data_IF_747941090934
#
_entry.id   IF_747941090934
#
_cell.length_a   1.000
_cell.length_b   1.000
_cell.length_c   1.000
_cell.angle_alpha   90.00
_cell.angle_beta   90.00
_cell.angle_gamma   90.00
#
_symmetry.space_group_name_H-M   'P 1'
#
loop_
_entity.id
_entity.type
_entity.pdbx_description
1 polymer ?
#
# COMPACT_ATOMS: atom_id res chain seq x y z
N UNK A 1 8.89 31.37 -0.63
CA UNK A 1 9.29 32.49 -1.07
C UNK A 1 8.20 32.65 -2.10
N UNK A 2 8.09 33.85 -3.02
CA UNK A 2 7.65 33.83 -3.86
C UNK A 2 8.46 33.19 -4.95
N UNK A 3 9.47 32.25 -5.22
CA UNK A 3 9.55 31.80 -6.58
C UNK A 3 9.28 29.87 -6.06
N UNK A 4 8.73 29.64 -5.14
CA UNK A 4 8.48 28.45 -4.77
C UNK A 4 9.06 27.86 -4.04
N UNK A 5 10.12 28.09 -3.83
CA UNK A 5 11.19 27.75 -2.85
C UNK A 5 10.60 27.53 -0.86
N UNK A 6 11.20 26.34 -0.55
CA UNK A 6 10.84 26.24 1.28
C UNK A 6 11.79 26.91 1.94
N UNK A 7 11.63 27.69 2.64
CA UNK A 7 12.41 28.41 3.15
C UNK A 7 12.62 28.58 4.66
N UNK A 8 11.73 28.18 5.10
CA UNK A 8 11.01 27.26 6.39
C UNK A 8 10.44 26.41 6.64
N UNK A 9 10.30 25.69 7.70
CA UNK A 9 9.78 24.46 7.99
C UNK A 9 8.96 24.45 9.25
N UNK A 10 7.97 24.84 9.70
CA UNK A 10 7.51 24.52 10.88
C UNK A 10 6.75 23.40 11.24
N UNK A 11 6.58 22.70 12.29
CA UNK A 11 5.84 21.82 12.89
C UNK A 11 5.59 21.73 14.51
N UNK A 12 4.39 21.34 14.81
CA UNK A 12 4.13 20.91 16.31
C UNK A 12 4.44 19.73 16.65
N UNK A 13 4.63 18.79 17.85
CA UNK A 13 5.16 17.66 17.96
C UNK A 13 4.76 17.66 19.36
N UNK A 14 4.52 16.46 20.00
CA UNK A 14 4.69 16.54 21.84
C UNK A 14 5.35 15.50 21.82
N UNK A 15 6.08 15.78 23.14
CA UNK A 15 7.32 15.38 23.78
C UNK A 15 6.94 15.03 24.77
N UNK A 16 7.42 13.62 25.64
CA UNK A 16 7.35 12.85 26.30
C UNK A 16 8.51 13.40 27.60
N UNK A 17 8.38 13.67 28.15
CA UNK A 17 9.51 14.23 29.36
C UNK A 17 9.72 12.86 30.65
N UNK A 18 11.02 12.89 31.58
CA UNK A 18 10.76 11.60 32.10
C UNK A 18 10.24 11.73 33.23
N UNK A 19 9.18 12.39 33.58
CA UNK A 19 8.15 12.44 34.80
C UNK A 19 6.90 11.76 34.10
N UNK A 20 7.06 11.33 33.15
CA UNK A 20 5.87 11.14 32.24
C UNK A 20 4.97 11.73 32.08
N UNK A 21 4.95 13.59 31.62
CA UNK A 21 3.97 14.06 31.64
C UNK A 21 4.09 14.44 29.82
N UNK A 22 3.60 14.84 29.15
CA UNK A 22 3.93 15.25 27.70
C UNK A 22 3.62 17.06 27.43
N UNK A 23 4.74 17.22 26.82
CA UNK A 23 4.65 19.09 26.46
C UNK A 23 4.83 18.62 25.26
N UNK A 24 3.92 19.90 24.87
CA UNK A 24 3.23 20.17 23.39
C UNK A 24 4.70 21.42 22.95
N UNK A 25 5.79 21.39 21.96
CA UNK A 25 6.39 21.97 21.75
C UNK A 25 6.54 22.40 19.89
N UNK A 26 7.09 23.29 19.57
CA UNK A 26 6.75 23.87 18.11
C UNK A 26 8.19 24.25 17.87
N UNK A 27 8.65 23.83 16.40
CA UNK A 27 9.90 23.67 16.43
C UNK A 27 10.18 24.17 14.65
N UNK A 28 11.01 25.42 14.35
CA UNK A 28 11.02 25.78 13.08
C UNK A 28 12.49 25.56 12.31
N UNK A 29 12.72 25.15 11.29
CA UNK A 29 13.88 24.59 10.64
C UNK A 29 14.16 25.77 9.40
N UNK A 30 14.93 26.41 9.51
CA UNK A 30 15.56 27.12 8.36
C UNK A 30 16.81 26.39 7.62
N UNK A 31 17.03 27.58 6.38
CA UNK A 31 18.78 27.29 6.03
C UNK A 31 19.52 27.05 7.08
N UNK A 32 20.31 27.52 8.00
CA UNK A 32 20.62 27.91 9.03
C UNK A 32 20.91 27.14 10.63
N UNK A 33 19.32 27.55 11.23
CA UNK A 33 19.47 26.89 12.58
C UNK A 33 17.99 26.67 12.71
N UNK A 34 18.08 25.43 13.57
CA UNK A 34 16.48 25.05 14.49
C UNK A 34 16.47 26.21 15.35
N UNK A 35 15.43 26.43 15.37
CA UNK A 35 14.47 27.14 16.63
C UNK A 35 13.39 26.50 17.35
N UNK A 36 13.22 26.12 18.69
CA UNK A 36 12.51 24.89 19.33
C UNK A 36 11.73 26.00 20.19
N UNK A 37 10.92 25.82 20.78
CA UNK A 37 9.47 26.57 21.73
C UNK A 37 8.98 25.75 22.15
N UNK A 38 8.61 26.16 23.21
CA UNK A 38 7.41 25.08 24.17
C UNK A 38 6.68 25.88 24.74
N UNK A 39 5.35 25.15 23.70
CA UNK A 39 4.05 25.86 23.62
C UNK A 39 3.09 26.52 25.41
N UNK A 40 3.92 25.44 26.15
CA UNK A 40 3.10 25.55 27.26
C UNK A 40 3.60 26.59 28.20
N UNK A 41 4.73 27.42 28.04
CA UNK A 41 5.31 28.73 28.22
C UNK A 41 4.94 29.60 27.88
N UNK A 42 4.09 29.72 26.56
CA UNK A 42 3.58 30.82 25.52
C UNK A 42 4.39 31.60 24.67
N UNK A 43 5.16 30.34 23.83
CA UNK A 43 6.12 30.51 22.50
C UNK A 43 7.45 31.83 23.05
N UNK A 44 7.86 31.78 24.19
CA UNK A 44 9.08 31.46 24.69
C UNK A 44 10.16 30.73 23.58
N UNK A 45 11.11 31.51 23.21
CA UNK A 45 11.95 30.21 22.40
C UNK A 45 13.20 29.94 23.46
N UNK A 46 12.86 28.54 23.08
CA UNK A 46 13.98 27.33 24.52
C UNK A 46 15.02 27.37 24.03
N UNK A 47 15.33 26.98 23.08
CA UNK A 47 17.04 26.78 22.23
C UNK A 47 16.68 27.09 21.18
N UNK A 48 17.77 27.58 20.26
CA UNK A 48 18.18 27.44 19.22
C UNK A 48 20.06 27.07 19.20
N UNK A 49 19.97 26.30 17.52
CA UNK A 49 21.23 25.68 17.19
C UNK A 49 21.41 25.41 15.79
N UNK A 50 22.66 25.69 15.17
CA UNK A 50 23.15 25.63 14.06
C UNK A 50 23.52 24.14 13.40
N UNK A 51 22.49 24.13 12.73
CA UNK A 51 22.60 22.92 12.07
C UNK A 51 23.93 22.45 10.61
N UNK A 52 24.34 23.54 10.43
CA UNK A 52 25.70 23.12 9.54
C UNK A 52 25.51 22.61 8.34
N UNK A 53 24.30 22.26 7.67
CA UNK A 53 23.98 21.68 6.66
C UNK A 53 24.15 22.63 5.13
N UNK A 54 24.39 23.52 5.92
CA UNK A 54 24.31 24.69 4.16
C UNK A 54 22.78 25.34 3.58
N UNK A 55 21.54 24.47 3.61
CA UNK A 55 20.26 24.05 3.37
C UNK A 55 19.38 23.67 4.12
N UNK A 56 18.54 24.13 3.65
CA UNK A 56 17.11 23.53 4.65
C UNK A 56 17.10 22.20 4.49
N UNK A 57 17.10 21.30 5.95
CA UNK A 57 17.51 19.94 6.51
C UNK A 57 16.00 18.93 5.96
N UNK A 58 14.52 19.91 5.21
CA UNK A 58 13.81 19.04 4.78
C UNK A 58 13.15 18.93 3.85
N UNK A 59 13.03 17.76 3.03
CA UNK A 59 12.81 17.34 2.06
C UNK A 59 11.13 17.04 1.97
N UNK A 60 10.59 17.54 1.11
CA UNK A 60 8.83 17.25 0.89
C UNK A 60 8.42 16.72 0.06
N UNK A 61 7.93 16.43 -0.31
CA UNK A 61 7.09 15.68 -1.33
C UNK A 61 4.97 15.72 -0.82
N UNK A 62 4.77 16.22 -1.78
CA UNK A 62 3.03 16.49 -1.88
C UNK A 62 1.84 15.90 -2.79
N UNK A 63 1.87 15.04 -2.47
CA UNK A 63 0.31 14.61 -2.85
C UNK A 63 -1.09 14.92 -2.54
N UNK A 64 -2.07 15.75 -3.51
CA UNK A 64 -3.49 16.07 -3.17
C UNK A 64 -4.34 14.92 -2.70
N UNK A 65 -4.06 13.91 -3.20
CA UNK A 65 -5.06 12.63 -3.19
C UNK A 65 -4.05 11.58 -2.05
N UNK A 66 -4.40 10.76 -1.30
CA UNK A 66 -3.72 9.26 -1.48
C UNK A 66 -3.90 8.81 -2.53
N UNK A 67 -2.74 7.66 -2.93
CA UNK A 67 -2.95 6.42 -3.74
C UNK A 67 -4.23 5.68 -3.36
N UNK A 68 -4.73 5.33 -2.45
CA UNK A 68 -5.74 4.68 -1.92
C UNK A 68 -7.50 5.00 -2.01
N UNK A 69 -6.96 6.19 -2.42
CA UNK A 69 -8.53 7.23 -2.61
C UNK A 69 -9.61 6.66 -3.36
N UNK A 70 -8.82 6.32 -4.64
CA UNK A 70 -9.52 5.65 -5.89
C UNK A 70 -10.36 4.51 -5.28
N UNK A 71 -9.58 3.54 -4.60
CA UNK A 71 -10.56 2.13 -4.28
C UNK A 71 -11.11 2.31 -3.27
N UNK A 72 -11.10 3.34 -2.28
CA UNK A 72 -12.19 3.61 -0.99
C UNK A 72 -13.20 2.96 -1.27
N UNK A 73 -14.54 3.43 -2.38
CA UNK A 73 -15.61 3.04 -2.49
C UNK A 73 -15.57 1.51 -2.92
N UNK A 74 -15.23 0.81 -2.92
CA UNK A 74 -15.10 -0.74 -3.35
C UNK A 74 -14.70 -1.68 -2.47
N UNK A 75 -13.48 -0.79 -1.66
CA UNK A 75 -12.94 -1.28 -0.13
C UNK A 75 -14.27 -1.63 0.81
N UNK A 76 -14.67 -0.37 1.04
CA UNK A 76 -15.99 0.13 1.80
C UNK A 76 -17.42 -0.97 1.08
N UNK A 77 -17.54 -0.94 0.17
CA UNK A 77 -18.56 -2.08 -0.42
C UNK A 77 -18.41 -3.39 0.12
N UNK A 78 -17.06 -3.81 -0.44
CA UNK A 78 -16.72 -4.78 0.15
C UNK A 78 -16.44 -5.49 1.10
N UNK A 79 -15.75 -4.63 2.37
CA UNK A 79 -16.02 -4.83 3.63
C UNK A 79 -17.31 -5.41 4.48
N UNK A 80 -18.46 -4.66 3.81
CA UNK A 80 -19.73 -4.29 4.28
C UNK A 80 -20.38 -6.02 3.34
N UNK A 81 -20.31 -6.07 2.14
CA UNK A 81 -20.46 -7.45 1.64
C UNK A 81 -19.97 -8.66 2.44
N UNK A 82 -18.69 -8.65 3.02
CA UNK A 82 -18.31 -9.52 3.71
C UNK A 82 -18.88 -9.76 5.09
N UNK A 83 -19.31 -8.82 5.73
CA UNK A 83 -19.41 -8.34 7.29
C UNK A 83 -20.94 -9.07 7.08
N UNK A 84 -22.08 -8.78 5.81
CA UNK A 84 -22.94 -9.28 5.88
C UNK A 84 -22.99 -10.71 5.75
N UNK A 85 -22.17 -11.00 4.93
CA UNK A 85 -22.09 -12.40 4.43
C UNK A 85 -21.92 -13.60 5.75
N UNK A 86 -20.66 -12.92 6.39
CA UNK A 86 -20.33 -13.22 7.79
C UNK A 86 -21.96 -13.49 8.79
N UNK A 87 -22.70 -12.21 8.79
CA UNK A 87 -24.25 -12.55 9.75
C UNK A 87 -25.00 -13.56 8.89
N UNK A 88 -24.59 -13.64 8.05
CA UNK A 88 -25.70 -14.83 7.65
C UNK A 88 -25.53 -16.12 7.37
N UNK A 89 -23.70 -16.33 7.52
CA UNK A 89 -23.30 -17.48 7.55
C UNK A 89 -23.56 -18.11 9.18
N UNK A 90 -23.51 -16.76 10.19
CA UNK A 90 -23.66 -17.37 11.41
C UNK A 90 -25.38 -17.18 11.88
N UNK A 91 -26.31 -16.73 11.33
CA UNK A 91 -27.51 -17.09 11.20
C UNK A 91 -27.78 -18.58 10.57
N UNK A 92 -27.23 -18.95 9.65
CA UNK A 92 -27.66 -20.08 8.95
C UNK A 92 -26.61 -21.51 9.54
N UNK A 93 -25.96 -21.16 10.55
CA UNK A 93 -24.68 -22.11 11.06
C UNK A 93 -26.11 -23.44 11.62
N UNK A 94 -26.65 -23.02 12.54
CA UNK A 94 -28.15 -23.37 12.84
C UNK A 94 -29.29 -23.91 12.17
N UNK A 95 -28.74 -24.57 11.44
CA UNK A 95 -30.55 -25.09 10.54
C UNK A 95 -31.59 -24.92 11.10
N UNK A 96 -32.76 -24.16 10.84
CA UNK A 96 -34.10 -24.40 10.93
C UNK A 96 -34.67 -25.49 10.81
N UNK A 97 -35.12 -26.41 11.92
CA UNK A 97 -35.78 -27.89 11.71
C UNK A 97 -37.67 -26.99 11.64
N UNK A 98 -38.14 -27.14 10.05
CA UNK A 98 -39.07 -27.12 10.02
C UNK A 98 -39.85 -28.34 10.07
N UNK A 99 -41.04 -28.64 11.47
CA UNK A 99 -41.94 -29.63 11.52
C UNK A 99 -43.34 -29.38 11.01
N UNK A 100 -44.58 -30.33 9.68
CA UNK A 100 -45.69 -30.11 9.71
C UNK A 100 -46.12 -31.20 10.58
N UNK A 101 -47.01 -31.49 11.09
CA UNK A 101 -48.08 -32.41 11.56
C UNK A 101 -47.98 -32.10 13.24
N UNK A 102 -48.45 -33.31 13.85
CA UNK A 102 -48.57 -33.07 15.42
C UNK A 102 -47.23 -33.97 15.64
N UNK A 103 -46.56 -33.48 16.74
CA UNK A 103 -45.22 -33.88 17.41
C UNK A 103 -45.76 -34.88 18.70
N UNK A 104 -45.41 -36.00 18.65
CA UNK A 104 -45.73 -36.92 19.27
C UNK A 104 -44.52 -37.00 20.61
N UNK A 105 -43.09 -36.52 20.17
CA UNK A 105 -42.28 -36.24 21.28
C UNK A 105 -40.60 -36.51 20.44
N UNK A 106 -40.05 -36.14 21.15
CA UNK A 106 -38.84 -36.08 20.99
C UNK A 106 -37.62 -37.50 21.41
N UNK A 107 -37.55 -38.46 20.84
CA UNK A 107 -37.24 -39.96 21.37
C UNK A 107 -35.43 -39.58 20.80
N UNK A 108 -34.98 -39.86 22.31
CA UNK A 108 -33.25 -40.20 21.70
C UNK A 108 -32.84 -39.45 22.96
N UNK A 109 -31.62 -40.34 24.00
CA UNK A 109 -31.03 -40.01 24.80
C UNK A 109 -29.74 -39.40 24.10
N UNK A 110 -29.17 -37.98 23.93
CA UNK A 110 -28.27 -37.67 24.20
C UNK A 110 -27.45 -37.53 22.39
N UNK A 111 -27.87 -38.36 21.84
CA UNK A 111 -27.01 -38.70 19.89
C UNK A 111 -28.20 -38.57 18.39
N UNK A 112 -29.31 -39.45 19.15
CA UNK A 112 -30.20 -39.90 18.32
C UNK A 112 -31.55 -39.26 18.28
N UNK A 113 -31.37 -38.05 18.34
CA UNK A 113 -33.05 -37.25 18.18
C UNK A 113 -33.77 -37.33 17.26
N UNK A 114 -34.31 -38.37 17.19
CA UNK A 114 -35.63 -38.67 16.43
C UNK A 114 -36.53 -37.62 16.72
N UNK A 115 -37.39 -37.17 16.12
CA UNK A 115 -38.99 -36.10 15.28
C UNK A 115 -39.32 -37.50 15.41
N UNK A 116 -40.75 -37.60 16.22
CA UNK A 116 -41.59 -38.62 15.84
C UNK A 116 -42.92 -37.74 15.67
N UNK A 117 -43.05 -37.35 13.85
CA UNK A 117 -44.39 -36.84 13.39
C UNK A 117 -45.71 -37.66 12.99
N UNK A 118 -46.87 -37.50 13.40
CA UNK A 118 -48.31 -38.21 13.07
C UNK A 118 -49.23 -37.12 12.61
N UNK A 119 -50.26 -37.68 11.82
CA UNK A 119 -50.90 -36.73 10.89
C UNK A 119 -50.84 -36.92 8.93
N UNK A 120 -52.20 -36.31 8.76
CA UNK A 120 -51.70 -36.48 7.31
C UNK A 120 -50.75 -35.84 6.92
N UNK A 121 -50.11 -35.60 5.81
CA UNK A 121 -48.96 -34.46 5.14
C UNK A 121 -48.07 -34.23 6.14
N UNK A 122 -47.74 -35.17 7.51
CA UNK A 122 -46.40 -34.83 8.50
C UNK A 122 -45.20 -35.02 7.91
N UNK A 123 -44.55 -33.82 7.65
CA UNK A 123 -43.24 -33.47 7.20
C UNK A 123 -42.24 -33.00 7.85
N UNK A 124 -41.02 -33.07 8.15
CA UNK A 124 -39.96 -32.64 8.73
C UNK A 124 -38.95 -32.54 7.86
N UNK A 125 -38.39 -31.04 7.70
CA UNK A 125 -37.39 -30.65 6.67
C UNK A 125 -36.64 -29.57 7.26
N UNK A 126 -35.46 -29.21 7.18
CA UNK A 126 -34.03 -28.57 7.48
C UNK A 126 -34.21 -27.49 5.99
N UNK A 127 -34.73 -26.42 7.03
CA UNK A 127 -34.38 -25.11 6.46
C UNK A 127 -33.13 -24.56 6.23
N UNK A 128 -32.27 -24.94 4.59
CA UNK A 128 -31.23 -24.82 4.87
C UNK A 128 -31.29 -23.29 3.66
N UNK A 129 -30.37 -22.58 3.74
CA UNK A 129 -30.15 -21.62 2.88
C UNK A 129 -29.90 -22.49 1.54
N UNK A 130 -30.72 -22.20 0.74
CA UNK A 130 -30.55 -22.65 -0.83
C UNK A 130 -29.98 -21.60 -1.55
N UNK A 131 -29.87 -20.54 -1.57
CA UNK A 131 -29.20 -19.42 -2.71
C UNK A 131 -28.05 -18.76 -1.92
N UNK A 132 -27.24 -18.87 -2.51
CA UNK A 132 -26.28 -17.20 -3.13
C UNK A 132 -24.95 -17.88 -2.43
N UNK A 133 -24.10 -18.86 -2.78
CA UNK A 133 -22.68 -18.18 -2.25
C UNK A 133 -22.14 -17.83 -3.53
N UNK A 134 -22.72 -18.68 -5.07
CA UNK A 134 -22.39 -17.88 -5.96
C UNK A 134 -22.18 -16.18 -6.48
N UNK A 135 -23.82 -15.49 -6.10
CA UNK A 135 -24.05 -14.38 -6.36
C UNK A 135 -22.88 -13.71 -5.68
N UNK A 136 -22.68 -13.98 -3.94
CA UNK A 136 -21.59 -13.24 -3.30
C UNK A 136 -20.24 -13.34 -3.69
N UNK A 137 -19.89 -14.86 -3.84
CA UNK A 137 -18.73 -15.23 -4.75
C UNK A 137 -18.23 -14.07 -6.00
N UNK A 138 -19.00 -14.07 -6.93
CA UNK A 138 -19.00 -13.03 -8.33
C UNK A 138 -19.06 -11.55 -7.88
N UNK A 139 -19.58 -11.02 -6.59
CA UNK A 139 -19.75 -9.71 -6.25
C UNK A 139 -18.35 -9.21 -6.00
N UNK A 140 -17.55 -10.20 -4.87
CA UNK A 140 -16.29 -10.13 -3.98
C UNK A 140 -15.50 -10.07 -5.02
N UNK A 141 -15.29 -11.05 -5.89
CA UNK A 141 -14.56 -10.99 -7.06
C UNK A 141 -14.38 -9.89 -8.18
N UNK A 142 -15.69 -9.57 -8.40
CA UNK A 142 -15.90 -7.95 -9.39
C UNK A 142 -15.22 -7.01 -8.50
N UNK A 143 -15.83 -7.10 -7.44
CA UNK A 143 -15.24 -5.58 -6.42
C UNK A 143 -13.67 -5.79 -6.79
N UNK A 144 -13.61 -6.90 -5.90
CA UNK A 144 -12.01 -6.98 -5.77
C UNK A 144 -10.88 -6.51 -7.23
N UNK A 145 -11.58 -7.15 -8.48
CA UNK A 145 -10.58 -7.16 -9.38
C UNK A 145 -10.61 -5.45 -9.56
N UNK A 146 -12.22 -5.02 -9.95
CA UNK A 146 -12.12 -3.76 -9.74
C UNK A 146 -11.02 -2.63 -9.44
N UNK A 147 -10.82 -3.09 -7.88
CA UNK A 147 -10.04 -2.25 -7.34
C UNK A 147 -8.51 -2.30 -7.67
N UNK A 148 -8.21 -4.05 -7.80
CA UNK A 148 -6.80 -4.02 -8.51
C UNK A 148 -6.55 -3.39 -10.25
N UNK A 149 -7.71 -3.00 -10.92
CA UNK A 149 -8.00 -2.47 -11.82
C UNK A 149 -7.41 -0.77 -11.93
N UNK A 150 -8.33 -0.44 -10.63
CA UNK A 150 -8.10 1.16 -10.53
C UNK A 150 -7.21 1.39 -9.58
N UNK A 151 -6.33 0.90 -8.94
CA UNK A 151 -5.17 0.86 -8.36
C UNK A 151 -3.81 0.94 -9.03
N UNK A 152 -3.91 0.44 -10.34
CA UNK A 152 -2.92 -0.11 -11.94
C UNK A 152 -1.93 -1.06 -10.94
N UNK A 153 -2.70 -1.55 -10.20
CA UNK A 153 -1.78 -2.91 -8.97
C UNK A 153 -1.64 -4.27 -9.56
N UNK A 154 -0.92 -5.17 -10.30
CA UNK A 154 -0.99 -6.43 -10.99
C UNK A 154 -0.99 -7.04 -9.71
N UNK A 155 -2.59 -7.72 -10.07
CA UNK A 155 -2.63 -9.15 -9.30
C UNK A 155 -1.74 -10.21 -9.22
N UNK A 156 -0.83 -10.78 -8.59
CA UNK A 156 0.16 -11.38 -8.48
C UNK A 156 -0.10 -12.28 -7.49
N UNK A 157 -0.57 -13.37 -7.68
CA UNK A 157 -0.60 -14.18 -6.72
C UNK A 157 -0.04 -15.67 -7.39
N UNK A 158 0.80 -16.67 -5.90
CA UNK A 158 1.27 -17.82 -6.20
C UNK A 158 0.94 -18.59 -6.94
N UNK A 159 -0.49 -18.62 -6.79
CA UNK A 159 -1.31 -19.41 -8.03
C UNK A 159 -1.43 -19.17 -9.38
N UNK A 160 -1.13 -17.49 -9.10
CA UNK A 160 -1.20 -16.69 -10.68
C UNK A 160 0.30 -16.90 -11.63
N UNK A 161 1.44 -16.85 -10.84
CA UNK A 161 2.60 -17.61 -11.27
C UNK A 161 2.77 -18.80 -11.57
N UNK A 162 2.29 -19.79 -10.90
CA UNK A 162 2.74 -21.16 -10.83
C UNK A 162 1.61 -21.89 -12.48
N UNK A 163 0.18 -20.98 -12.70
CA UNK A 163 -0.06 -21.01 -13.70
C UNK A 163 0.15 -20.49 -15.03
N UNK A 164 0.98 -19.64 -14.55
CA UNK A 164 1.91 -18.84 -15.86
C UNK A 164 3.30 -19.86 -16.39
N UNK A 165 3.86 -20.98 -15.47
CA UNK A 165 4.62 -21.67 -15.63
C UNK A 165 5.65 -21.64 -16.18
N UNK A 166 6.20 -20.99 -17.69
CA UNK A 166 6.98 -20.61 -18.44
C UNK A 166 6.76 -19.27 -19.03
N UNK A 167 6.15 -18.26 -18.59
CA UNK A 167 5.62 -17.15 -19.09
C UNK A 167 7.11 -16.27 -19.73
N UNK A 168 7.07 -16.27 -21.02
CA UNK A 168 7.97 -15.32 -21.56
C UNK A 168 8.22 -14.10 -20.61
N UNK A 169 9.38 -13.17 -20.45
CA UNK A 169 9.87 -11.69 -20.17
C UNK A 169 8.63 -11.12 -20.84
N UNK A 170 8.49 -11.56 -22.07
CA UNK A 170 7.05 -10.43 -22.66
C UNK A 170 5.95 -10.53 -22.14
N UNK A 171 5.48 -11.42 -21.53
CA UNK A 171 4.20 -11.97 -20.99
C UNK A 171 3.96 -10.58 -19.49
N UNK A 172 5.38 -11.06 -18.56
CA UNK A 172 5.30 -10.60 -17.42
C UNK A 172 5.77 -8.90 -17.55
N UNK A 173 6.28 -8.16 -18.64
CA UNK A 173 5.79 -7.07 -18.96
C UNK A 173 4.47 -6.60 -19.57
N UNK A 174 3.71 -7.16 -20.08
CA UNK A 174 2.21 -6.86 -19.98
C UNK A 174 1.93 -6.70 -18.67
N UNK A 175 1.82 -7.82 -18.22
CA UNK A 175 1.12 -8.02 -15.90
C UNK A 175 1.47 -6.95 -15.73
N UNK A 176 2.61 -6.17 -15.68
CA UNK A 176 3.47 -4.88 -15.47
C UNK A 176 3.30 -3.82 -15.53
N UNK A 177 2.28 -3.91 -17.04
CA UNK A 177 1.84 -2.74 -18.09
C UNK A 177 1.39 -1.58 -16.97
N UNK A 178 0.19 -1.53 -16.41
CA UNK A 178 -0.76 -0.44 -15.30
C UNK A 178 0.24 -0.25 -14.49
N UNK A 179 0.88 -0.96 -13.74
CA UNK A 179 1.81 -0.46 -12.40
C UNK A 179 3.18 0.35 -12.88
N UNK A 180 3.91 -0.15 -14.30
CA UNK A 180 4.41 0.88 -15.24
C UNK A 180 3.90 2.06 -15.24
N UNK A 181 3.09 2.07 -16.01
CA UNK A 181 1.90 3.45 -16.19
C UNK A 181 1.73 4.04 -14.85
N UNK A 182 1.26 3.53 -13.65
CA UNK A 182 1.11 4.17 -12.28
C UNK A 182 2.57 4.88 -12.22
N UNK A 183 3.73 4.43 -12.41
CA UNK A 183 4.69 4.82 -11.58
C UNK A 183 5.34 6.17 -12.83
N UNK A 184 5.03 6.16 -13.91
CA UNK A 184 5.22 7.20 -14.80
C UNK A 184 4.65 8.11 -14.24
N UNK A 185 3.17 8.04 -14.31
CA UNK A 185 2.26 9.26 -13.48
C UNK A 185 2.37 10.01 -12.78
N UNK A 186 2.84 9.13 -11.53
CA UNK A 186 3.57 9.46 -10.24
C UNK A 186 5.25 9.64 -9.89
N UNK A 187 5.45 9.18 -11.38
CA UNK A 187 7.03 9.58 -11.46
C UNK A 187 7.57 11.19 -11.22
N UNK A 188 6.53 12.05 -11.73
CA UNK A 188 6.71 13.29 -11.18
C UNK A 188 7.54 14.00 -9.66
N UNK A 189 6.28 13.53 -9.28
CA UNK A 189 6.37 13.79 -7.91
C UNK A 189 7.36 13.17 -6.97
N UNK A 190 7.49 11.66 -7.03
CA UNK A 190 8.72 10.95 -6.59
C UNK A 190 10.13 11.60 -7.14
N UNK A 191 10.33 11.81 -8.70
CA UNK A 191 11.79 12.04 -9.12
C UNK A 191 11.72 13.44 -8.27
N UNK A 192 10.85 14.39 -8.32
CA UNK A 192 11.59 15.85 -7.52
C UNK A 192 12.21 15.74 -6.40
N UNK A 193 11.27 14.34 -5.56
CA UNK A 193 11.57 14.02 -4.11
C UNK A 193 12.70 13.80 -4.06
N UNK A 194 12.93 12.81 -4.80
CA UNK A 194 14.13 11.78 -4.82
C UNK A 194 15.48 12.98 -5.32
N UNK A 195 15.31 13.71 -6.07
CA UNK A 195 16.34 14.96 -6.73
C UNK A 195 16.40 15.76 -5.46
N UNK A 196 15.87 16.44 -5.05
CA UNK A 196 15.54 17.23 -3.92
C UNK A 196 16.54 16.78 -2.75
N UNK A 197 16.28 15.30 -2.40
CA UNK A 197 17.20 14.41 -1.38
C UNK A 197 18.82 14.53 -1.88
N UNK A 198 19.14 13.93 -3.10
CA UNK A 198 20.21 13.88 -3.75
C UNK A 198 20.78 15.06 -3.33
N UNK A 199 20.04 16.50 -3.86
CA UNK A 199 20.87 17.73 -4.07
C UNK A 199 20.84 18.02 -2.39
N UNK A 200 20.38 17.92 -1.89
CA UNK A 200 20.78 17.77 -0.02
C UNK A 200 22.03 17.52 0.66
N UNK A 201 22.28 15.77 0.37
CA UNK A 201 23.29 14.97 0.69
C UNK A 201 24.38 15.73 -0.23
N UNK A 202 24.86 15.99 -1.21
CA UNK A 202 25.66 16.31 -2.30
C UNK A 202 25.64 17.90 -1.55
N UNK A 203 24.84 18.53 -0.95
CA UNK A 203 25.32 20.04 -0.70
C UNK A 203 25.93 19.90 1.15
N UNK A 204 25.16 18.93 1.64
CA UNK A 204 25.78 18.64 3.21
C UNK A 204 26.71 17.66 3.19
N UNK A 205 27.28 16.85 2.29
CA UNK A 205 28.72 16.34 2.45
C UNK A 205 29.85 17.79 2.07
N UNK A 206 29.43 18.50 1.11
CA UNK A 206 30.12 19.78 0.54
C UNK A 206 30.57 20.38 2.19
N UNK A 207 29.50 20.39 2.96
CA UNK A 207 30.18 21.73 4.24
C UNK A 207 30.43 20.68 5.49
N UNK A 208 29.97 19.39 5.42
CA UNK A 208 30.60 18.83 6.58
C UNK A 208 31.77 18.38 6.07
N UNK A 209 32.98 18.38 5.15
CA UNK A 209 34.04 17.18 4.97
C UNK A 209 34.14 18.55 3.67
N UNK A 210 34.56 19.83 3.58
CA UNK A 210 34.83 20.72 2.93
C UNK A 210 36.65 20.62 2.24
N UNK A 211 37.04 19.53 3.07
CA UNK A 211 38.79 19.55 2.26
C UNK A 211 38.53 18.45 1.21
N UNK A 212 36.93 17.35 1.50
CA UNK A 212 37.47 16.33 0.01
C UNK A 212 36.41 16.84 -0.61
N UNK A 213 35.26 17.15 -0.16
CA UNK A 213 34.12 17.46 -1.07
C UNK A 213 33.35 18.75 -1.64
N UNK A 214 34.10 19.69 -0.89
CA UNK A 214 33.92 21.36 -1.58
C UNK A 214 33.52 21.68 -2.99
N UNK A 215 34.91 20.99 -3.45
CA UNK A 215 34.95 20.84 -5.12
C UNK A 215 33.90 20.50 -6.11
N UNK A 216 33.71 19.16 -5.64
CA UNK A 216 33.40 17.92 -5.81
C UNK A 216 31.59 18.28 -5.64
N UNK A 217 31.09 19.06 -5.06
CA UNK A 217 29.74 19.01 -4.29
C UNK A 217 29.09 20.47 -5.34
N UNK A 218 29.91 21.18 -6.14
CA UNK A 218 29.91 22.29 -6.93
C UNK A 218 29.37 21.71 -8.14
N UNK A 219 30.37 20.79 -8.49
CA UNK A 219 30.23 19.99 -10.08
C UNK A 219 29.57 19.16 -10.12
N UNK A 220 29.58 18.16 -9.46
CA UNK A 220 28.77 16.90 -9.17
C UNK A 220 26.93 17.32 -10.02
N UNK A 221 26.50 16.69 -10.81
CA UNK A 221 25.28 16.74 -11.32
C UNK A 221 24.69 15.60 -11.30
N UNK A 222 23.96 15.18 -10.47
CA UNK A 222 23.03 13.27 -10.05
C UNK A 222 21.83 13.59 -10.50
N UNK A 223 21.76 13.32 -11.69
CA UNK A 223 20.69 12.94 -11.88
C UNK A 223 19.84 11.92 -11.99
N UNK A 224 17.96 11.97 -10.68
CA UNK A 224 17.92 10.38 -10.06
C UNK A 224 17.02 9.64 -11.32
N UNK A 225 16.62 8.39 -11.51
CA UNK A 225 15.93 8.04 -12.59
C UNK A 225 15.17 6.65 -11.65
N UNK A 226 13.65 7.21 -11.65
CA UNK A 226 12.88 5.88 -11.20
C UNK A 226 13.06 4.63 -12.13
N UNK A 227 13.21 3.58 -11.96
CA UNK A 227 13.13 2.46 -12.83
C UNK A 227 12.01 1.29 -11.83
N UNK A 228 10.99 1.53 -12.34
CA UNK A 228 9.89 0.53 -12.15
C UNK A 228 10.49 -1.07 -12.36
N UNK A 229 9.93 -1.89 -10.97
CA UNK A 229 10.57 -2.96 -10.44
C UNK A 229 9.60 -3.99 -11.33
N UNK A 230 10.69 -5.19 -12.32
CA UNK A 230 10.17 -5.98 -13.47
C UNK A 230 10.86 -7.40 -13.10
N UNK A 231 10.09 -8.32 -13.31
CA UNK A 231 10.06 -9.64 -13.36
C UNK A 231 10.99 -10.23 -14.46
N UNK A 232 12.36 -10.05 -14.26
CA UNK A 232 13.42 -10.84 -15.39
C UNK A 232 13.68 -11.77 -15.87
N UNK A 233 13.21 -12.22 -16.87
CA UNK A 233 14.07 -14.04 -16.82
C UNK A 233 15.05 -13.58 -17.57
N UNK A 234 16.41 -14.20 -16.99
CA UNK A 234 17.63 -14.51 -17.12
C UNK A 234 17.70 -15.43 -18.40
N UNK A 235 16.90 -16.47 -18.75
CA UNK A 235 17.36 -16.92 -20.19
C UNK A 235 16.96 -16.05 -20.54
N UNK A 236 16.01 -15.70 -20.88
CA UNK A 236 15.91 -14.29 -22.18
C UNK A 236 16.59 -13.57 -22.48
N UNK A 237 17.42 -12.51 -21.29
CA UNK A 237 18.69 -11.73 -21.44
C UNK A 237 19.80 -12.49 -21.63
N UNK A 238 20.09 -13.97 -21.69
CA UNK A 238 21.22 -14.56 -22.13
C UNK A 238 21.02 -14.61 -23.54
N UNK A 239 19.60 -15.41 -24.04
CA UNK A 239 19.32 -15.93 -25.15
C UNK A 239 19.30 -14.86 -26.55
N UNK A 240 19.35 -13.35 -26.03
CA UNK A 240 18.94 -12.35 -26.52
C UNK A 240 20.27 -12.08 -26.66
N UNK A 241 21.29 -11.74 -25.62
CA UNK A 241 22.37 -11.28 -25.75
C UNK A 241 23.16 -12.18 -27.07
N UNK A 242 23.57 -13.68 -26.54
CA UNK A 242 23.30 -14.74 -27.73
C UNK A 242 23.53 -14.36 -29.59
N UNK A 243 21.76 -14.01 -29.33
CA UNK A 243 21.72 -13.70 -30.56
C UNK A 243 21.91 -12.41 -31.32
N UNK A 244 21.94 -11.45 -30.47
CA UNK A 244 22.14 -9.95 -30.75
C UNK A 244 23.92 -10.44 -31.28
N UNK A 245 24.50 -10.86 -30.52
CA UNK A 245 26.49 -10.98 -30.93
C UNK A 245 26.34 -12.02 -32.09
N UNK A 246 25.97 -12.75 -32.40
CA UNK A 246 25.94 -13.63 -33.62
C UNK A 246 24.89 -12.91 -34.36
N UNK A 247 24.37 -12.13 -34.27
CA UNK A 247 23.73 -11.68 -35.60
C UNK A 247 24.81 -10.00 -35.52
N UNK A 248 25.77 -10.49 -35.00
CA UNK A 248 26.97 -8.56 -35.33
C UNK A 248 26.26 -7.84 -35.16
N UNK A 249 25.05 -7.68 -34.38
CA UNK A 249 24.62 -5.96 -33.92
C UNK A 249 25.88 -5.89 -31.80
N UNK A 250 26.08 -6.60 -31.52
CA UNK A 250 26.60 -6.41 -30.04
C UNK A 250 27.76 -7.35 -30.65
N UNK A 251 29.12 -6.47 -29.98
CA UNK A 251 30.11 -6.65 -29.93
C UNK A 251 30.72 -7.85 -28.82
N UNK A 252 31.47 -8.60 -28.71
CA UNK A 252 32.27 -9.73 -27.71
C UNK A 252 32.62 -8.90 -27.30
N UNK A 253 33.50 -7.80 -26.85
CA UNK A 253 33.80 -6.73 -26.18
C UNK A 253 33.44 -6.23 -24.66
#
# INVERSE_FOLDING_TARGET
>A
NDEGDLVAFSREYKKKLMDGSEVTCFMTITDKKVYQWDLSKGYEERTSFAHGFGKLPVIYAYRPEPYCSKIKTFRVRLEKLLSNYADCIDYHFFPLLKLIGDVEGFMGKTKDRMVKLTGEGADAQYLTWSQVPDTIKFEAETLTNMAYDMSNTPRISFETLKGIGKASGTAFRFMFMGAHMAVENHGEVIGEFLQRRVNFIVSALGEINPTEFSKASQTIDIETKLVPYMIDDLNDKVTTAVSAVSGGIWSTR
#
